data_IF_568487650160
#
_entry.id   IF_568487650160
#
_cell.length_a   1.000
_cell.length_b   1.000
_cell.length_c   1.000
_cell.angle_alpha   90.00
_cell.angle_beta   90.00
_cell.angle_gamma   90.00
#
_symmetry.space_group_name_H-M   'P 1'
#
loop_
_entity.id
_entity.type
_entity.pdbx_description
1 polymer ?
#
# COMPACT_ATOMS: atom_id res chain seq x y z
N UNK A 1 60.19 -18.98 -6.43
CA UNK A 1 59.25 -18.19 -6.80
C UNK A 1 57.95 -18.29 -7.34
N UNK A 2 57.19 -18.75 -6.60
CA UNK A 2 55.44 -18.39 -6.64
C UNK A 2 54.75 -17.82 -5.63
N UNK A 3 55.04 -17.71 -4.54
CA UNK A 3 54.15 -17.29 -3.08
C UNK A 3 53.77 -15.78 -3.32
N UNK A 4 53.68 -15.19 -3.91
CA UNK A 4 53.37 -13.70 -4.00
C UNK A 4 52.03 -13.36 -4.91
N UNK A 5 51.21 -14.49 -5.65
CA UNK A 5 50.20 -14.32 -6.49
C UNK A 5 48.88 -14.94 -5.36
N UNK A 6 48.82 -15.58 -4.05
CA UNK A 6 48.16 -16.22 -3.22
C UNK A 6 47.71 -15.37 -2.01
N UNK A 7 47.99 -14.18 -1.95
CA UNK A 7 47.25 -13.01 -1.27
C UNK A 7 46.50 -12.68 -1.60
N UNK A 8 46.47 -11.66 -2.91
CA UNK A 8 45.27 -11.14 -3.20
C UNK A 8 44.37 -11.79 -4.13
N UNK A 9 44.45 -12.81 -4.53
CA UNK A 9 43.41 -13.84 -4.99
C UNK A 9 42.81 -14.21 -3.34
N UNK A 10 43.23 -14.51 -2.08
CA UNK A 10 42.30 -14.84 -0.96
C UNK A 10 41.75 -13.50 -0.68
N UNK A 11 42.31 -12.19 -0.41
CA UNK A 11 41.23 -11.19 -0.47
C UNK A 11 40.31 -10.99 -1.67
N UNK A 12 40.60 -10.95 -2.94
CA UNK A 12 39.49 -11.20 -3.64
C UNK A 12 38.02 -12.54 -3.24
N UNK A 13 38.56 -13.51 -3.19
CA UNK A 13 37.77 -14.54 -2.71
C UNK A 13 36.91 -13.75 -1.63
N UNK A 14 37.39 -13.58 0.06
CA UNK A 14 37.04 -13.46 0.77
C UNK A 14 35.75 -11.95 0.63
N UNK A 15 36.32 -11.05 -0.17
CA UNK A 15 35.68 -10.05 -0.38
C UNK A 15 33.83 -10.38 -1.29
N UNK A 16 34.79 -11.37 -2.48
CA UNK A 16 33.22 -11.93 -3.37
C UNK A 16 32.15 -13.57 -1.78
N UNK A 17 33.03 -13.49 -1.04
CA UNK A 17 32.48 -14.49 0.00
C UNK A 17 31.31 -13.59 0.90
N UNK A 18 32.04 -12.45 1.18
CA UNK A 18 31.38 -11.45 2.03
C UNK A 18 30.17 -11.06 1.05
N UNK A 19 30.34 -10.38 0.36
CA UNK A 19 28.98 -9.43 -0.69
C UNK A 19 28.08 -10.92 -1.20
N UNK A 20 28.33 -12.24 -1.09
CA UNK A 20 27.89 -13.41 -1.33
C UNK A 20 27.27 -13.76 -0.35
N UNK A 21 27.41 -13.21 1.13
CA UNK A 21 26.80 -13.58 2.09
C UNK A 21 26.01 -12.90 2.67
N UNK A 22 26.06 -11.80 2.16
CA UNK A 22 24.34 -10.70 2.09
C UNK A 22 24.63 -10.17 3.66
N UNK A 23 26.02 -10.02 4.42
CA UNK A 23 26.08 -9.49 5.61
C UNK A 23 26.46 -8.40 5.62
N UNK A 24 26.75 -7.75 4.40
CA UNK A 24 26.67 -5.74 3.96
C UNK A 24 25.37 -5.52 3.87
N UNK A 25 24.68 -6.18 3.53
CA UNK A 25 23.05 -6.10 3.36
C UNK A 25 22.45 -5.86 4.80
N UNK A 26 22.89 -7.02 5.73
CA UNK A 26 21.88 -6.83 7.22
C UNK A 26 22.37 -5.84 7.75
N UNK A 27 23.59 -5.14 7.31
CA UNK A 27 24.28 -4.32 8.75
C UNK A 27 24.00 -3.00 8.01
N UNK A 28 23.76 -2.50 6.96
CA UNK A 28 23.30 -1.52 6.63
C UNK A 28 21.81 -1.30 6.67
N UNK A 29 20.62 -3.03 6.74
CA UNK A 29 19.34 -2.90 6.76
C UNK A 29 19.21 -2.47 8.90
N UNK A 30 19.53 -2.89 9.50
CA UNK A 30 19.90 -3.08 10.88
C UNK A 30 19.88 -1.55 11.33
N UNK A 31 21.54 -0.91 10.71
CA UNK A 31 21.83 0.60 10.58
C UNK A 31 20.93 1.68 10.46
N UNK A 32 20.45 1.05 9.21
CA UNK A 32 18.70 2.20 8.49
C UNK A 32 17.77 2.18 10.02
N UNK A 33 17.46 0.89 10.58
CA UNK A 33 16.06 0.80 11.56
C UNK A 33 17.08 1.37 12.60
N UNK A 34 17.57 1.29 13.40
CA UNK A 34 18.37 2.05 14.16
C UNK A 34 18.58 3.97 13.80
N UNK A 35 18.63 4.13 12.49
CA UNK A 35 18.68 5.64 12.73
C UNK A 35 17.18 5.75 12.53
N UNK A 36 15.67 5.26 12.36
CA UNK A 36 14.93 5.51 12.08
C UNK A 36 14.30 5.54 14.19
N UNK A 37 14.75 4.49 14.70
CA UNK A 37 14.25 4.58 15.89
C UNK A 37 14.79 5.80 16.39
N UNK A 38 16.43 5.77 16.07
CA UNK A 38 17.03 7.71 17.11
C UNK A 38 16.03 8.45 16.63
N UNK A 39 15.64 8.51 15.43
CA UNK A 39 14.88 9.70 14.83
C UNK A 39 13.43 9.67 15.56
N UNK A 40 13.20 8.61 15.84
CA UNK A 40 11.63 8.95 16.67
C UNK A 40 10.60 8.90 15.57
N UNK A 41 9.16 9.00 16.18
CA UNK A 41 7.99 9.19 15.67
C UNK A 41 8.25 10.60 14.91
N UNK A 42 7.40 10.90 13.36
CA UNK A 42 6.84 12.17 13.05
C UNK A 42 5.57 12.38 12.66
N UNK A 43 4.84 13.73 13.27
CA UNK A 43 4.15 13.94 12.51
C UNK A 43 3.60 14.09 11.05
N UNK A 44 2.55 12.60 10.30
CA UNK A 44 2.07 12.97 8.92
C UNK A 44 1.73 14.18 8.97
N UNK A 45 1.62 14.74 7.33
CA UNK A 45 0.79 15.38 6.98
C UNK A 45 -0.45 14.82 7.13
N UNK A 46 -1.50 15.72 7.45
CA UNK A 46 -2.99 15.33 7.97
C UNK A 46 -3.92 15.38 6.91
N UNK A 47 -3.43 15.21 5.57
CA UNK A 47 -4.44 15.07 4.49
C UNK A 47 -4.66 13.81 3.78
N UNK A 48 -4.04 12.74 4.92
CA UNK A 48 -4.09 11.17 4.41
C UNK A 48 -5.14 10.43 5.76
N UNK A 49 -6.10 9.97 5.26
CA UNK A 49 -7.56 9.12 6.33
C UNK A 49 -6.68 7.23 5.69
N UNK A 50 -6.29 6.89 6.76
CA UNK A 50 -6.75 5.23 6.41
C UNK A 50 -8.01 5.07 7.40
N UNK A 51 -9.09 4.02 6.48
CA UNK A 51 -10.37 3.44 6.70
C UNK A 51 -9.92 2.23 7.09
N UNK A 52 -10.16 1.62 8.34
CA UNK A 52 -9.27 0.45 8.55
C UNK A 52 -10.83 -0.68 8.52
N UNK A 53 -10.84 -1.72 7.65
CA UNK A 53 -11.99 -2.82 7.91
C UNK A 53 -10.72 -3.24 9.13
N UNK A 54 -11.35 -3.73 10.26
CA UNK A 54 -11.06 -3.63 12.04
C UNK A 54 -12.06 -4.91 12.34
N UNK A 55 -11.81 -5.56 13.41
CA UNK A 55 -12.31 -6.32 14.40
C UNK A 55 -14.06 -6.03 14.69
N UNK A 56 -14.47 -4.51 14.82
CA UNK A 56 -16.00 -4.01 15.01
C UNK A 56 -16.24 -4.18 13.55
N UNK A 57 -15.74 -3.75 12.49
CA UNK A 57 -16.76 -3.44 11.43
C UNK A 57 -16.77 -5.17 10.83
N UNK A 58 -15.99 -5.86 11.12
CA UNK A 58 -16.17 -7.17 10.89
C UNK A 58 -17.44 -8.28 11.86
N UNK A 59 -17.54 -7.58 12.81
CA UNK A 59 -18.25 -8.23 14.02
C UNK A 59 -19.73 -7.70 13.38
N UNK A 60 -19.33 -6.14 12.96
CA UNK A 60 -21.00 -5.43 12.37
C UNK A 60 -21.34 -5.83 11.03
N UNK A 61 -20.69 -6.21 10.27
CA UNK A 61 -20.73 -6.57 8.70
C UNK A 61 -20.47 -8.13 8.34
N UNK A 62 -20.10 -8.50 9.17
CA UNK A 62 -20.21 -9.78 8.96
C UNK A 62 -18.64 -10.47 8.22
N UNK A 63 -18.74 -11.29 8.09
CA UNK A 63 -17.28 -12.03 7.49
C UNK A 63 -16.82 -11.88 6.11
N UNK A 64 -15.47 -11.24 5.99
CA UNK A 64 -15.30 -10.72 4.40
C UNK A 64 -14.87 -11.74 3.36
N UNK A 65 -15.15 -11.44 1.95
CA UNK A 65 -15.14 -10.33 1.84
C UNK A 65 -16.25 -9.53 1.62
N UNK A 66 -16.66 -8.18 2.25
CA UNK A 66 -17.60 -7.38 2.21
C UNK A 66 -18.70 -7.10 1.06
N UNK A 67 -19.50 -6.96 1.20
CA UNK A 67 -20.73 -6.59 -0.68
C UNK A 67 -20.37 -5.69 -0.90
N UNK A 68 -20.39 -5.44 -2.47
CA UNK A 68 -19.83 -4.47 -3.30
C UNK A 68 -21.12 -3.19 -2.69
N UNK A 69 -22.38 -3.40 -2.06
CA UNK A 69 -23.38 -2.77 -1.87
C UNK A 69 -22.87 -1.60 -0.70
N UNK A 70 -21.76 -2.30 -0.04
CA UNK A 70 -21.40 -1.43 1.09
C UNK A 70 -20.29 -0.34 1.29
N UNK A 71 -19.35 -0.82 0.05
CA UNK A 71 -18.40 -0.40 -0.58
C UNK A 71 -19.05 0.97 -1.06
N UNK A 72 -20.01 0.87 -1.52
CA UNK A 72 -20.90 1.77 -2.63
C UNK A 72 -21.51 2.97 -1.74
N UNK A 73 -21.90 2.52 -0.49
CA UNK A 73 -22.55 3.10 0.42
C UNK A 73 -21.02 3.96 1.40
N UNK A 74 -19.92 3.30 1.48
CA UNK A 74 -18.77 3.99 1.93
C UNK A 74 -18.08 5.23 1.03
N UNK A 75 -18.56 5.14 -0.44
CA UNK A 75 -18.49 6.16 -1.45
C UNK A 75 -19.38 7.28 -1.04
N UNK A 76 -20.58 7.13 -1.21
CA UNK A 76 -21.35 8.00 -0.59
C UNK A 76 -21.02 8.98 1.01
N UNK A 77 -20.49 8.39 1.46
CA UNK A 77 -19.84 9.15 3.09
C UNK A 77 -18.54 9.97 2.39
N UNK A 78 -18.16 9.18 1.86
CA UNK A 78 -16.85 10.18 0.87
C UNK A 78 -16.48 10.99 0.18
N UNK A 79 -18.16 11.47 -0.28
CA UNK A 79 -18.23 11.65 -1.18
C UNK A 79 -17.41 13.48 -1.67
N UNK A 80 -16.99 14.33 -0.42
CA UNK A 80 -16.11 15.40 -0.56
C UNK A 80 -14.39 14.98 -0.50
N UNK A 81 -13.89 13.73 -0.54
CA UNK A 81 -12.63 13.05 -0.40
C UNK A 81 -11.94 13.69 -1.23
N UNK A 82 -10.93 14.04 -1.76
CA UNK A 82 -10.16 14.15 -2.99
C UNK A 82 -9.78 13.00 -3.85
N UNK A 83 -10.01 12.14 -3.39
CA UNK A 83 -9.69 10.78 -3.81
C UNK A 83 -9.85 9.40 -2.88
N UNK A 84 -10.04 8.51 -3.25
CA UNK A 84 -10.51 7.18 -2.45
C UNK A 84 -9.30 6.17 -3.52
N UNK A 85 -8.28 5.33 -2.07
CA UNK A 85 -7.97 3.85 -2.86
C UNK A 85 -8.45 2.88 -2.24
N UNK A 86 -8.96 2.44 -2.78
CA UNK A 86 -9.12 0.50 -2.25
C UNK A 86 -7.91 -0.40 -2.39
N UNK A 87 -7.54 -0.65 -1.06
CA UNK A 87 -6.35 -1.34 -0.34
C UNK A 87 -6.79 -2.46 -0.40
N UNK A 88 -7.67 -3.53 -2.03
CA UNK A 88 -8.11 -4.66 -1.85
C UNK A 88 -8.37 -5.07 -2.97
N UNK A 89 -8.35 -6.13 -3.29
CA UNK A 89 -8.49 -6.69 -5.00
C UNK A 89 -9.65 -7.39 -5.07
N UNK A 90 -10.38 -6.45 -6.21
CA UNK A 90 -11.80 -7.02 -7.13
C UNK A 90 -12.03 -7.81 -8.15
N UNK A 91 -10.86 -9.07 -7.90
CA UNK A 91 -11.00 -10.13 -9.35
C UNK A 91 -11.99 -10.48 -9.73
N UNK A 92 -13.06 -10.66 -9.23
CA UNK A 92 -13.83 -11.52 -9.54
C UNK A 92 -15.29 -10.83 -9.70
N UNK A 93 -16.24 -11.01 -11.01
CA UNK A 93 -17.29 -10.40 -10.67
C UNK A 93 -17.99 -10.51 -9.59
N UNK A 94 -19.19 -9.38 -8.94
CA UNK A 94 -20.02 -10.37 -7.97
C UNK A 94 -21.37 -9.19 -7.91
N UNK A 95 -22.37 -9.63 -7.36
CA UNK A 95 -23.69 -8.75 -6.94
C UNK A 95 -23.41 -7.86 -6.50
N UNK A 96 -23.86 -6.52 -7.03
CA UNK A 96 -23.59 -5.33 -6.83
C UNK A 96 -22.51 -4.38 -7.38
N UNK A 97 -21.93 -5.06 -8.17
CA UNK A 97 -20.79 -3.87 -9.23
C UNK A 97 -21.29 -2.64 -10.34
N UNK A 98 -22.68 -3.21 -10.43
CA UNK A 98 -23.25 -2.11 -11.08
C UNK A 98 -23.52 -1.07 -9.93
N UNK A 99 -23.95 -1.13 -8.91
CA UNK A 99 -24.08 -0.65 -7.63
C UNK A 99 -23.05 0.59 -7.48
N UNK A 100 -21.88 -0.86 -7.43
CA UNK A 100 -20.22 0.36 -6.78
C UNK A 100 -19.91 1.46 -8.19
N UNK A 101 -20.06 0.87 -9.37
CA UNK A 101 -19.40 1.38 -10.92
C UNK A 101 -20.06 2.98 -10.71
N UNK A 102 -21.28 3.02 -10.35
CA UNK A 102 -21.89 4.40 -10.41
C UNK A 102 -22.07 5.07 -9.35
N UNK A 103 -21.65 4.41 -7.93
CA UNK A 103 -21.07 5.15 -6.96
C UNK A 103 -19.42 5.46 -7.16
N UNK A 104 -18.72 4.78 -7.98
CA UNK A 104 -17.04 5.20 -8.40
C UNK A 104 -17.34 6.50 -9.68
N UNK A 105 -18.42 6.27 -10.55
CA UNK A 105 -18.72 7.72 -11.14
C UNK A 105 -19.31 8.62 -10.54
N UNK A 106 -20.21 8.92 -9.88
CA UNK A 106 -20.61 9.90 -9.15
C UNK A 106 -20.34 10.47 -8.25
N UNK A 107 -19.20 9.54 -7.24
CA UNK A 107 -18.71 9.94 -6.09
C UNK A 107 -16.87 10.84 -6.54
N UNK A 108 -16.51 10.40 -5.19
CA UNK A 108 -14.83 10.99 -4.92
C UNK A 108 -14.10 10.12 -6.74
N UNK A 109 -13.14 10.63 -7.11
CA UNK A 109 -11.95 9.99 -8.08
C UNK A 109 -11.71 8.55 -7.10
N UNK A 110 -11.61 6.92 -7.76
CA UNK A 110 -11.47 6.10 -6.81
C UNK A 110 -10.39 5.79 -7.91
N UNK A 111 -9.75 4.53 -6.98
CA UNK A 111 -8.71 4.32 -7.70
C UNK A 111 -8.33 2.86 -6.92
N UNK A 112 -8.20 1.80 -7.48
CA UNK A 112 -8.59 0.39 -7.41
C UNK A 112 -7.12 -0.24 -7.41
N UNK A 113 -7.00 -1.18 -6.69
CA UNK A 113 -5.64 -1.58 -6.35
C UNK A 113 -5.25 -2.65 -7.68
N UNK A 114 -4.32 -3.31 -8.39
CA UNK A 114 -4.33 -4.49 -9.11
C UNK A 114 -2.81 -5.11 -8.47
N UNK A 115 -2.77 -6.24 -8.37
CA UNK A 115 -1.62 -7.26 -7.91
C UNK A 115 -0.54 -8.08 -8.67
N UNK A 116 -0.11 -8.83 -8.91
CA UNK A 116 0.40 -9.69 -9.28
C UNK A 116 0.03 -10.90 -8.94
N UNK A 117 -0.57 -11.74 -9.29
CA UNK A 117 -0.60 -13.42 -9.43
C UNK A 117 0.14 -13.91 -9.46
N UNK A 118 0.07 -15.31 -8.90
CA UNK A 118 1.63 -16.03 -8.87
C UNK A 118 1.88 -16.64 -9.78
N UNK A 119 1.44 -16.77 -10.89
CA UNK A 119 1.77 -16.99 -12.50
C UNK A 119 2.54 -15.75 -12.91
N UNK A 120 2.72 -14.64 -12.19
CA UNK A 120 3.41 -13.11 -12.60
C UNK A 120 2.41 -12.53 -13.37
N UNK A 121 1.29 -12.73 -13.52
CA UNK A 121 0.66 -11.69 -14.73
C UNK A 121 -0.39 -10.82 -13.74
N UNK A 122 -0.26 -9.64 -13.97
CA UNK A 122 -1.33 -8.67 -13.22
C UNK A 122 -2.37 -9.14 -13.73
N UNK A 123 -3.29 -9.00 -12.08
CA UNK A 123 -4.68 -9.40 -11.48
C UNK A 123 -5.49 -7.47 -11.74
N UNK A 124 -6.01 -7.43 -12.72
CA UNK A 124 -7.05 -6.32 -12.80
C UNK A 124 -8.30 -6.36 -12.26
N UNK A 125 -9.15 -5.27 -11.96
CA UNK A 125 -10.37 -5.45 -11.08
C UNK A 125 -11.45 -6.22 -12.73
N UNK A 126 -12.21 -7.00 -12.13
CA UNK A 126 -12.95 -7.66 -12.66
C UNK A 126 -13.81 -6.63 -13.92
N UNK A 127 -14.25 -6.66 -14.66
CA UNK A 127 -14.83 -6.31 -16.32
C UNK A 127 -15.82 -5.87 -16.22
N UNK A 128 -16.35 -6.13 -14.79
CA UNK A 128 -17.96 -5.94 -14.70
C UNK A 128 -18.04 -4.59 -13.49
N UNK A 129 -16.90 -4.41 -13.18
CA UNK A 129 -16.50 -2.75 -12.51
C UNK A 129 -16.21 -1.89 -13.13
N UNK A 130 -16.57 -0.59 -13.49
CA UNK A 130 -16.22 0.58 -14.39
C UNK A 130 -16.57 2.10 -13.29
N UNK A 131 -16.31 2.81 -14.20
CA UNK A 131 -16.45 4.21 -13.45
C UNK A 131 -15.26 4.55 -12.23
N UNK A 132 -14.08 3.34 -12.05
CA UNK A 132 -12.91 4.48 -11.08
C UNK A 132 -12.29 5.31 -12.44
N UNK A 133 -11.69 6.16 -11.34
CA UNK A 133 -10.80 6.94 -12.01
C UNK A 133 -8.94 6.48 -12.46
N UNK A 134 -8.81 5.43 -12.18
CA UNK A 134 -7.52 4.68 -12.07
C UNK A 134 -7.33 3.07 -11.91
N UNK A 135 -6.79 2.51 -11.83
CA UNK A 135 -5.75 1.65 -11.13
C UNK A 135 -4.36 1.32 -10.67
N UNK A 136 -3.86 0.97 -10.18
CA UNK A 136 -2.57 0.82 -9.25
C UNK A 136 -2.11 -0.27 -9.09
N UNK A 137 -0.66 -0.73 -9.18
CA UNK A 137 -0.16 -1.78 -8.17
C UNK A 137 0.10 -2.06 -7.10
N UNK A 138 -0.46 -2.71 -6.47
CA UNK A 138 0.66 -3.09 -5.51
C UNK A 138 1.73 -4.32 -5.13
N UNK A 139 2.58 -4.02 -4.82
CA UNK A 139 4.18 -5.02 -4.76
C UNK A 139 4.19 -4.93 -3.03
N UNK A 140 4.79 -6.49 -2.59
CA UNK A 140 5.19 -6.23 -1.23
C UNK A 140 6.62 -6.35 -0.85
N UNK A 141 7.48 -5.94 -1.03
CA UNK A 141 9.15 -5.83 -1.47
C UNK A 141 9.59 -6.77 0.53
N UNK A 142 9.09 -7.74 0.03
CA UNK A 142 9.99 -8.46 1.57
C UNK A 142 11.14 -8.05 1.48
N UNK A 143 12.32 -8.05 2.42
CA UNK A 143 13.54 -8.15 2.40
C UNK A 143 13.85 -9.29 2.89
N UNK A 144 15.17 -10.22 2.77
CA UNK A 144 15.85 -11.70 3.06
C UNK A 144 15.25 -11.88 4.71
N UNK A 145 15.05 -10.81 5.38
CA UNK A 145 14.72 -10.80 6.78
C UNK A 145 12.97 -11.25 6.84
N UNK A 146 12.35 -10.97 6.13
CA UNK A 146 10.91 -10.79 6.16
C UNK A 146 10.18 -9.53 6.61
N UNK A 147 11.58 -8.48 6.66
CA UNK A 147 10.84 -7.13 6.69
C UNK A 147 10.73 -6.09 5.18
N UNK A 148 9.54 -6.02 5.41
CA UNK A 148 8.87 -4.51 4.27
C UNK A 148 10.13 -2.81 4.67
N UNK A 149 11.02 -3.03 3.89
CA UNK A 149 11.60 -1.67 3.63
C UNK A 149 11.21 -0.61 2.42
N UNK A 150 10.92 -1.23 1.26
CA UNK A 150 11.14 -0.76 -0.09
C UNK A 150 9.77 -1.04 -0.55
N UNK A 151 9.56 -0.34 -1.69
CA UNK A 151 7.83 -0.02 -2.25
C UNK A 151 8.80 0.01 -3.36
N UNK A 152 8.10 -0.36 -4.46
CA UNK A 152 7.83 -0.05 -5.79
C UNK A 152 7.59 1.18 -6.75
N UNK A 153 8.44 2.43 -7.28
CA UNK A 153 7.62 3.74 -8.00
C UNK A 153 7.22 3.03 -9.36
N UNK A 154 7.99 2.63 -10.11
CA UNK A 154 7.64 2.33 -11.35
C UNK A 154 6.65 1.50 -11.68
N UNK A 155 6.35 1.87 -13.14
CA UNK A 155 4.98 1.04 -13.39
C UNK A 155 5.34 -0.32 -14.06
N UNK A 156 4.49 -1.28 -13.70
CA UNK A 156 4.71 -2.72 -14.06
C UNK A 156 3.27 -2.92 -15.01
N UNK A 157 4.00 -3.44 -15.98
CA UNK A 157 2.95 -3.51 -17.42
C UNK A 157 1.89 -2.37 -17.82
N UNK A 158 2.78 -0.94 -17.80
CA UNK A 158 1.44 0.00 -17.83
C UNK A 158 0.94 0.72 -17.11
N UNK A 159 1.13 -0.24 -15.27
CA UNK A 159 0.03 0.00 -14.48
C UNK A 159 1.13 0.90 -14.23
N UNK A 160 0.74 1.99 -13.38
CA UNK A 160 1.23 2.80 -12.13
C UNK A 160 1.36 2.38 -11.41
N UNK A 161 2.16 2.96 -9.93
CA UNK A 161 2.43 1.93 -8.65
C UNK A 161 1.14 3.10 -8.22
N UNK A 162 -0.08 2.06 -7.49
CA UNK A 162 -1.14 2.68 -6.81
C UNK A 162 -0.95 4.09 -5.79
N UNK A 163 0.04 3.98 -5.15
CA UNK A 163 0.97 5.41 -4.50
C UNK A 163 0.47 6.22 -5.18
N UNK A 164 0.96 6.21 -6.64
CA UNK A 164 0.98 6.98 -7.88
C UNK A 164 0.19 7.02 -8.23
N UNK A 165 -0.51 6.50 -8.50
CA UNK A 165 -2.15 6.77 -8.96
C UNK A 165 -3.02 7.26 -8.77
N UNK A 166 -2.56 7.30 -6.99
CA UNK A 166 -3.89 7.88 -6.01
C UNK A 166 -3.49 10.04 -6.06
N UNK A 167 -1.96 10.03 -6.24
CA UNK A 167 -1.56 11.37 -6.32
C UNK A 167 -2.03 11.96 -7.44
N UNK A 168 -1.87 11.06 -8.33
CA UNK A 168 -2.30 11.61 -9.88
C UNK A 168 -3.45 12.29 -10.19
N UNK A 169 -4.29 11.23 -9.61
CA UNK A 169 -5.92 10.98 -9.13
C UNK A 169 -6.95 12.35 -8.47
N UNK A 170 -5.91 12.64 -7.52
CA UNK A 170 -5.87 13.66 -6.78
C UNK A 170 -5.45 15.13 -7.34
N UNK A 171 -4.85 15.10 -8.61
CA UNK A 171 -4.53 16.01 -9.06
C UNK A 171 -3.19 16.96 -8.29
N UNK A 172 -2.75 15.88 -7.93
CA UNK A 172 -1.53 16.12 -6.59
C UNK A 172 0.30 15.85 -7.35
N UNK A 173 1.33 16.65 -7.35
CA UNK A 173 2.18 16.69 -8.19
C UNK A 173 3.02 15.39 -7.50
N UNK A 174 3.32 14.56 -8.51
CA UNK A 174 4.05 13.06 -8.09
C UNK A 174 5.55 13.29 -9.21
N UNK A 175 6.61 13.00 -7.85
CA UNK A 175 7.95 13.22 -8.55
C UNK A 175 7.77 12.10 -9.94
N UNK A 176 8.90 12.28 -10.52
CA UNK A 176 9.02 10.97 -11.58
C UNK A 176 9.57 9.97 -10.46
N UNK A 177 9.10 8.55 -11.30
CA UNK A 177 9.62 7.51 -10.52
C UNK A 177 11.16 7.44 -10.44
N UNK A 178 11.78 7.01 -9.33
CA UNK A 178 13.18 6.75 -9.76
C UNK A 178 13.11 4.96 -10.29
N UNK A 179 14.04 4.65 -11.27
CA UNK A 179 14.18 3.35 -12.11
C UNK A 179 14.43 2.67 -10.42
N UNK A 180 13.49 1.28 -10.41
CA UNK A 180 13.73 0.64 -8.96
C UNK A 180 13.67 0.62 -8.04
N UNK A 181 13.39 -0.07 -6.89
CA UNK A 181 13.33 0.02 -5.20
C UNK A 181 13.20 1.26 -4.44
N UNK A 182 12.59 1.95 -3.67
CA UNK A 182 12.64 2.98 -3.35
C UNK A 182 12.33 2.90 -1.73
N UNK A 183 13.48 3.18 -0.33
CA UNK A 183 13.02 2.98 0.72
C UNK A 183 11.95 3.57 1.31
N UNK A 184 11.34 3.46 1.84
CA UNK A 184 10.31 3.35 2.88
C UNK A 184 10.58 4.62 3.52
N UNK A 185 10.12 5.49 3.70
CA UNK A 185 10.49 6.65 4.76
C UNK A 185 9.51 6.60 6.11
N UNK A 186 9.86 5.37 6.67
CA UNK A 186 8.64 5.43 7.92
C UNK A 186 8.49 6.82 8.65
N UNK A 187 7.29 6.74 9.04
CA UNK A 187 6.89 7.99 10.17
C UNK A 187 6.43 7.65 11.51
N UNK A 188 6.29 6.09 11.81
CA UNK A 188 6.41 5.98 13.34
C UNK A 188 5.98 4.66 13.57
N UNK A 189 5.32 4.02 14.65
CA UNK A 189 4.42 3.09 14.81
C UNK A 189 3.42 3.07 14.40
N UNK A 190 2.47 2.22 14.55
CA UNK A 190 1.31 1.81 14.28
C UNK A 190 0.22 2.70 14.88
N UNK A 191 -0.65 3.88 13.70
CA UNK A 191 -1.10 4.61 14.52
C UNK A 191 -0.62 6.11 14.62
N UNK A 192 0.31 5.95 13.76
CA UNK A 192 1.12 7.38 13.08
C UNK A 192 0.24 8.27 12.61
N UNK A 193 -0.84 7.44 11.61
CA UNK A 193 -1.35 7.94 10.49
C UNK A 193 -2.79 8.08 11.07
N UNK A 194 -3.94 9.11 11.11
CA UNK A 194 -5.18 9.21 11.44
C UNK A 194 -6.16 8.11 10.79
N UNK A 195 -6.60 7.06 11.56
CA UNK A 195 -7.00 5.90 11.01
C UNK A 195 -8.44 5.88 11.70
N UNK A 196 -9.41 6.00 11.23
CA UNK A 196 -10.90 5.60 10.88
C UNK A 196 -11.27 3.85 10.80
N UNK A 197 -12.14 3.45 11.55
CA UNK A 197 -13.40 2.32 11.18
C UNK A 197 -13.72 2.44 10.49
N UNK A 198 -13.82 1.33 9.25
CA UNK A 198 -14.86 1.13 7.92
C UNK A 198 -16.63 1.11 8.77
N UNK A 199 -16.65 0.61 9.48
CA UNK A 199 -18.01 0.76 9.98
C UNK A 199 -18.46 1.81 10.57
N UNK A 200 -17.72 2.72 11.36
CA UNK A 200 -18.25 4.37 11.89
C UNK A 200 -18.05 5.05 10.73
N UNK A 201 -17.50 4.83 9.56
CA UNK A 201 -17.38 5.93 8.74
C UNK A 201 -18.99 5.95 7.77
N UNK A 202 -19.13 4.64 7.79
CA UNK A 202 -20.50 4.20 6.71
C UNK A 202 -21.44 4.46 8.13
N UNK A 203 -21.95 4.52 9.39
CA UNK A 203 -22.29 4.73 10.24
C UNK A 203 -22.77 6.31 10.35
N UNK A 204 -21.94 7.05 9.66
CA UNK A 204 -21.75 8.48 9.07
C UNK A 204 -21.42 9.27 10.95
N UNK A 205 -20.60 8.67 11.41
CA UNK A 205 -19.87 9.18 12.60
C UNK A 205 -19.23 10.61 12.41
N UNK A 206 -18.63 10.39 11.19
CA UNK A 206 -18.00 11.36 10.03
C UNK A 206 -18.43 12.04 9.36
N UNK A 207 -18.57 13.64 9.16
CA UNK A 207 -19.72 14.28 8.35
C UNK A 207 -18.74 14.27 6.94
N UNK A 208 -19.12 14.27 5.62
CA UNK A 208 -18.53 14.59 4.63
C UNK A 208 -17.64 15.33 4.53
N UNK A 209 -18.15 16.81 5.08
CA UNK A 209 -16.83 17.96 5.12
C UNK A 209 -15.78 17.05 5.81
N UNK A 210 -15.92 16.44 6.59
CA UNK A 210 -14.63 15.91 7.21
C UNK A 210 -13.53 15.34 6.17
N UNK A 211 -13.64 14.87 5.23
CA UNK A 211 -12.99 14.22 4.16
C UNK A 211 -12.61 15.49 3.08
N UNK A 212 -13.11 16.03 3.45
CA UNK A 212 -12.99 17.50 2.09
C UNK A 212 -11.16 17.55 2.15
N UNK A 213 -10.69 17.98 0.96
CA UNK A 213 -9.05 17.75 0.86
C UNK A 213 -8.49 16.94 1.26
N UNK A 214 -9.18 15.54 1.39
CA UNK A 214 -8.18 14.72 2.00
C UNK A 214 -8.24 12.85 0.93
N UNK A 215 -7.12 12.79 0.78
CA UNK A 215 -6.86 11.26 0.34
C UNK A 215 -7.32 10.37 1.26
N UNK A 216 -8.02 9.35 0.89
CA UNK A 216 -8.57 8.16 1.77
C UNK A 216 -7.91 7.08 1.68
N UNK A 217 -7.41 6.11 2.01
CA UNK A 217 -7.42 4.96 1.61
C UNK A 217 -7.81 3.96 2.80
N UNK A 218 -8.61 2.85 2.12
CA UNK A 218 -9.44 1.85 2.18
C UNK A 218 -8.81 0.63 2.17
N UNK A 219 -8.31 -0.06 3.83
CA UNK A 219 -7.69 -1.50 3.60
C UNK A 219 -7.21 -2.07 4.71
N UNK A 220 -7.10 -3.32 4.93
CA UNK A 220 -7.79 -4.55 5.58
C UNK A 220 -6.83 -4.09 6.93
N UNK A 221 -7.26 -4.56 8.37
CA UNK A 221 -6.65 -3.81 9.36
C UNK A 221 -6.99 -5.02 10.53
N UNK A 222 -7.83 -5.71 10.49
CA UNK A 222 -7.94 -6.69 11.29
C UNK A 222 -7.10 -8.19 11.11
N UNK A 223 -6.47 -8.52 12.24
CA UNK A 223 -5.54 -9.25 12.59
C UNK A 223 -5.80 -10.55 12.01
N UNK A 224 -6.75 -10.74 11.75
CA UNK A 224 -7.42 -12.10 11.06
C UNK A 224 -7.42 -12.21 9.53
N UNK A 225 -7.08 -10.69 8.88
CA UNK A 225 -7.26 -10.62 7.37
C UNK A 225 -5.73 -11.06 7.08
N UNK A 226 -4.79 -10.96 7.79
CA UNK A 226 -3.12 -11.87 7.38
C UNK A 226 -2.51 -10.68 6.73
N UNK A 227 -3.59 -9.33 6.41
CA UNK A 227 -2.37 -8.15 5.41
C UNK A 227 -1.03 -7.41 6.97
N UNK A 228 -1.00 -7.96 8.05
CA UNK A 228 -0.18 -7.15 8.68
C UNK A 228 0.87 -7.60 8.15
N UNK A 229 1.68 -6.65 8.12
CA UNK A 229 3.76 -7.03 8.29
C UNK A 229 4.43 -6.38 8.94
N UNK A 230 5.62 -6.76 9.75
CA UNK A 230 6.58 -6.33 9.92
C UNK A 230 7.29 -5.52 9.39
N UNK A 231 7.23 -4.26 9.73
CA UNK A 231 8.05 -3.01 9.32
C UNK A 231 8.86 -2.42 10.33
N UNK A 232 10.39 -2.53 9.94
CA UNK A 232 11.00 -1.52 11.31
C UNK A 232 11.30 -1.81 12.84
#
# INVERSE_FOLDING_TARGET
>A
MPQRLLAPGLGLLLLVLLEYSGLGTVLANNGLDLLFQLRGPRQPVQRLVLIGIDEPSLQHHGAWPFPRTLHAQLLDRLREARAVGFDFLFPEPAAGDDQLSRAMAAGPPVVLTVARAYDGQLLPPTATLSGQAGAGHVETLLSGDGIVRRFRPDALDGVPAFSRALLETAGLAAEAPAAGPLIINFYGPEQTFLSLSYTDVLAGRHPPAFFRDRLVLVGARAVGLGDAHVTS
#
